data_IF_171644660622
#
_entry.id   IF_171644660622
#
_cell.length_a   1.000
_cell.length_b   1.000
_cell.length_c   1.000
_cell.angle_alpha   90.00
_cell.angle_beta   90.00
_cell.angle_gamma   90.00
#
_symmetry.space_group_name_H-M   'P 1'
#
loop_
_entity.id
_entity.type
_entity.pdbx_description
1 polymer ?
#
# COMPACT_ATOMS: atom_id res chain seq x y z
N UNK A 1 58.48 -31.70 -22.73
CA UNK A 1 57.92 -30.80 -23.69
C UNK A 1 55.90 -31.36 -23.35
N UNK A 2 55.71 -30.57 -22.68
CA UNK A 2 54.20 -31.14 -22.44
C UNK A 2 53.08 -29.61 -22.13
N UNK A 3 53.21 -28.95 -22.90
CA UNK A 3 52.04 -27.66 -23.52
C UNK A 3 50.59 -28.01 -23.16
N UNK A 4 50.17 -28.18 -21.91
CA UNK A 4 49.17 -28.30 -21.41
C UNK A 4 48.84 -26.90 -21.33
N UNK A 5 47.92 -26.95 -22.89
CA UNK A 5 47.17 -25.24 -22.93
C UNK A 5 46.12 -25.16 -21.92
N UNK A 6 46.32 -24.39 -21.30
CA UNK A 6 45.72 -23.34 -20.01
C UNK A 6 44.66 -23.19 -21.09
N UNK A 7 43.47 -23.59 -21.41
CA UNK A 7 42.21 -23.55 -21.43
C UNK A 7 41.77 -22.19 -21.13
N UNK A 8 41.67 -20.89 -21.41
CA UNK A 8 41.69 -19.37 -20.27
C UNK A 8 39.98 -19.62 -19.98
N UNK A 9 39.52 -19.35 -18.33
CA UNK A 9 38.45 -19.16 -18.26
C UNK A 9 37.66 -18.77 -19.04
N UNK A 10 37.93 -17.45 -19.92
CA UNK A 10 36.78 -16.79 -20.42
C UNK A 10 36.15 -17.97 -21.60
N UNK A 11 36.25 -18.88 -21.88
CA UNK A 11 35.85 -19.41 -22.81
C UNK A 11 34.79 -20.56 -22.21
N UNK A 12 34.91 -21.10 -21.31
CA UNK A 12 34.15 -21.93 -20.28
C UNK A 12 32.67 -20.80 -20.11
N UNK A 13 32.96 -19.39 -20.18
CA UNK A 13 32.17 -18.59 -19.36
C UNK A 13 31.11 -18.57 -20.68
N UNK A 14 32.23 -17.97 -21.73
CA UNK A 14 30.87 -18.25 -23.18
C UNK A 14 29.85 -19.01 -23.70
N UNK A 15 30.96 -20.48 -23.58
CA UNK A 15 30.10 -21.53 -23.11
C UNK A 15 28.54 -21.66 -22.67
N UNK A 16 28.82 -21.36 -21.44
CA UNK A 16 27.83 -21.70 -20.24
C UNK A 16 26.46 -20.39 -21.15
N UNK A 17 27.06 -19.31 -21.05
CA UNK A 17 26.03 -18.39 -21.58
C UNK A 17 25.34 -18.69 -23.06
N UNK A 18 26.24 -18.94 -24.11
CA UNK A 18 25.57 -19.65 -25.15
C UNK A 18 24.44 -20.86 -24.36
N UNK A 19 24.79 -22.28 -23.71
CA UNK A 19 24.17 -23.21 -23.44
C UNK A 19 22.76 -22.29 -22.65
N UNK A 20 22.54 -21.38 -21.62
CA UNK A 20 21.61 -21.11 -21.11
C UNK A 20 20.85 -20.10 -22.51
N UNK A 21 21.16 -19.17 -23.69
CA UNK A 21 20.48 -18.02 -24.58
C UNK A 21 19.80 -19.46 -25.22
N UNK A 22 20.37 -20.31 -25.89
CA UNK A 22 19.76 -21.27 -26.67
C UNK A 22 18.75 -22.23 -25.34
N UNK A 23 18.92 -22.41 -24.56
CA UNK A 23 17.69 -23.28 -23.42
C UNK A 23 16.03 -22.15 -23.31
N UNK A 24 16.64 -20.86 -23.30
CA UNK A 24 15.73 -19.63 -23.02
C UNK A 24 14.43 -19.40 -24.15
N UNK A 25 15.29 -19.84 -25.63
CA UNK A 25 14.47 -18.92 -26.61
C UNK A 25 13.23 -20.19 -26.89
N UNK A 26 13.33 -21.56 -26.87
CA UNK A 26 12.53 -22.30 -26.87
C UNK A 26 11.27 -22.15 -25.81
N UNK A 27 11.79 -22.16 -24.72
CA UNK A 27 10.87 -21.96 -23.78
C UNK A 27 10.28 -20.59 -23.62
N UNK A 28 10.96 -19.74 -24.22
CA UNK A 28 10.32 -18.57 -24.64
C UNK A 28 8.74 -18.41 -25.64
N UNK A 29 9.45 -19.44 -27.00
CA UNK A 29 8.16 -19.30 -27.74
C UNK A 29 6.85 -20.50 -27.56
N UNK A 30 7.40 -21.37 -26.08
CA UNK A 30 6.33 -22.39 -25.86
C UNK A 30 5.20 -21.02 -24.94
N UNK A 31 6.09 -20.96 -23.93
CA UNK A 31 5.11 -19.86 -22.82
C UNK A 31 4.71 -18.82 -23.80
N UNK A 32 4.98 -18.23 -24.88
CA UNK A 32 4.32 -17.47 -26.12
C UNK A 32 2.97 -17.60 -26.38
N UNK A 33 3.42 -19.58 -27.07
CA UNK A 33 2.06 -20.16 -27.98
C UNK A 33 1.29 -20.51 -26.81
N UNK A 34 1.78 -21.11 -25.21
CA UNK A 34 0.34 -21.12 -24.30
C UNK A 34 -0.11 -20.36 -24.15
N UNK A 35 0.24 -19.24 -23.95
CA UNK A 35 -0.32 -17.61 -23.78
C UNK A 35 -1.17 -16.76 -24.20
N UNK A 36 -1.19 -17.22 -25.42
CA UNK A 36 -1.67 -16.73 -26.66
C UNK A 36 -3.06 -17.70 -26.70
N UNK A 37 -3.36 -19.13 -26.22
CA UNK A 37 -4.07 -19.59 -26.56
C UNK A 37 -5.43 -19.20 -25.54
N UNK A 38 -4.52 -18.79 -24.32
CA UNK A 38 -5.24 -18.86 -22.61
C UNK A 38 -5.84 -17.76 -22.95
N UNK A 39 -5.53 -16.18 -23.64
CA UNK A 39 -5.52 -15.54 -23.54
C UNK A 39 -7.52 -15.08 -24.67
N UNK A 40 -7.27 -15.94 -25.68
CA UNK A 40 -8.70 -15.91 -25.93
C UNK A 40 -10.24 -16.78 -25.26
N UNK A 41 -9.89 -17.80 -24.38
CA UNK A 41 -10.61 -17.99 -23.38
C UNK A 41 -10.88 -17.71 -22.50
N UNK A 42 -9.99 -16.37 -21.80
CA UNK A 42 -10.53 -15.77 -20.63
C UNK A 42 -11.27 -14.04 -21.53
N UNK A 43 -11.12 -14.16 -22.11
CA UNK A 43 -12.11 -13.18 -23.06
C UNK A 43 -13.51 -13.63 -22.87
N UNK A 44 -13.73 -14.41 -23.62
CA UNK A 44 -15.01 -14.89 -23.48
C UNK A 44 -15.57 -15.31 -22.23
N UNK A 45 -14.51 -15.78 -21.30
CA UNK A 45 -15.33 -15.85 -19.64
C UNK A 45 -15.58 -14.82 -18.92
N UNK A 46 -14.69 -13.63 -19.18
CA UNK A 46 -15.01 -12.31 -18.57
C UNK A 46 -16.22 -11.45 -18.91
N UNK A 47 -16.68 -11.79 -20.27
CA UNK A 47 -17.62 -10.97 -21.14
C UNK A 47 -19.04 -11.81 -20.22
N UNK A 48 -18.51 -13.22 -20.15
CA UNK A 48 -20.08 -14.01 -19.52
C UNK A 48 -20.17 -13.50 -17.87
N UNK A 49 -18.93 -13.16 -17.64
CA UNK A 49 -19.07 -12.83 -16.14
C UNK A 49 -19.69 -10.81 -15.95
N UNK A 50 -19.05 -10.31 -16.64
CA UNK A 50 -19.56 -9.31 -16.70
C UNK A 50 -21.30 -8.93 -17.53
N UNK A 51 -21.84 -10.17 -17.89
CA UNK A 51 -22.78 -9.88 -18.53
C UNK A 51 -24.16 -10.49 -17.32
N UNK A 52 -23.24 -11.52 -16.31
CA UNK A 52 -23.99 -11.66 -15.37
C UNK A 52 -24.14 -11.00 -14.23
N UNK A 53 -22.99 -9.96 -14.47
CA UNK A 53 -22.37 -8.83 -12.77
C UNK A 53 -23.94 -7.65 -13.46
N UNK A 54 -23.71 -7.80 -14.56
CA UNK A 54 -24.91 -6.31 -15.06
C UNK A 54 -26.52 -6.98 -14.97
N UNK A 55 -26.49 -8.34 -15.21
CA UNK A 55 -27.77 -8.69 -14.54
C UNK A 55 -28.26 -8.39 -13.27
N UNK A 56 -26.85 -9.41 -12.34
CA UNK A 56 -27.00 -8.89 -10.86
C UNK A 56 -27.36 -7.38 -10.34
N UNK A 57 -26.54 -6.53 -10.90
CA UNK A 57 -26.74 -4.98 -10.59
C UNK A 57 -28.18 -4.76 -10.96
N UNK A 58 -28.82 -5.16 -11.76
CA UNK A 58 -29.76 -4.62 -12.88
C UNK A 58 -30.89 -4.90 -11.38
N UNK A 59 -31.27 -6.43 -11.50
CA UNK A 59 -32.05 -6.82 -10.44
C UNK A 59 -32.20 -6.19 -8.84
N UNK A 60 -30.74 -6.12 -8.56
CA UNK A 60 -30.67 -4.99 -7.11
C UNK A 60 -31.16 -4.01 -7.41
N UNK A 61 -31.33 -3.25 -8.58
CA UNK A 61 -31.51 -1.97 -8.54
C UNK A 61 -33.05 -1.84 -8.74
N UNK A 62 -33.68 -2.92 -9.33
CA UNK A 62 -35.00 -2.88 -9.19
C UNK A 62 -35.58 -3.48 -7.70
N UNK A 63 -34.95 -4.45 -7.05
CA UNK A 63 -35.37 -4.29 -6.04
C UNK A 63 -35.16 -3.20 -4.71
N UNK A 64 -34.14 -2.46 -5.26
CA UNK A 64 -33.65 -0.65 -4.41
C UNK A 64 -34.74 0.24 -4.52
N UNK A 65 -35.54 -0.01 -5.89
CA UNK A 65 -35.85 0.86 -6.81
C UNK A 65 -37.34 0.57 -6.07
N UNK A 66 -37.87 -0.47 -5.94
CA UNK A 66 -39.68 -0.95 -5.56
C UNK A 66 -39.53 -1.03 -3.93
N UNK A 67 -38.54 -0.94 -3.23
CA UNK A 67 -38.38 -0.75 -1.80
C UNK A 67 -38.52 0.22 -1.46
N UNK A 68 -38.09 1.35 -2.52
CA UNK A 68 -38.17 3.21 -1.94
C UNK A 68 -38.89 3.64 -2.63
N UNK A 69 -40.10 3.09 -3.38
CA UNK A 69 -41.27 3.44 -3.52
C UNK A 69 -42.18 3.42 -2.71
N UNK A 70 -41.93 1.76 -2.18
CA UNK A 70 -42.78 1.75 -1.37
C UNK A 70 -42.82 2.51 0.00
N UNK A 71 -41.30 3.01 0.50
CA UNK A 71 -41.44 3.99 1.51
C UNK A 71 -41.38 5.23 1.47
N UNK A 72 -41.63 5.69 0.25
CA UNK A 72 -42.23 7.07 -0.55
C UNK A 72 -43.22 7.19 0.01
N UNK A 73 -44.27 5.79 -0.61
CA UNK A 73 -45.78 5.79 -0.41
C UNK A 73 -45.98 6.28 0.89
N UNK A 74 -45.45 5.28 2.11
CA UNK A 74 -45.64 5.30 3.67
C UNK A 74 -45.41 6.91 4.24
N UNK A 75 -44.34 7.62 3.73
CA UNK A 75 -43.78 9.07 4.41
C UNK A 75 -44.88 10.14 4.02
N UNK A 76 -45.67 9.29 2.26
CA UNK A 76 -46.42 10.99 1.96
C UNK A 76 -48.05 10.32 2.53
N UNK A 77 -48.08 9.11 2.75
CA UNK A 77 -49.22 8.78 3.45
C UNK A 77 -49.33 9.64 5.13
N UNK A 78 -48.06 9.46 5.98
CA UNK A 78 -47.86 9.73 7.11
C UNK A 78 -47.95 11.38 7.19
N UNK A 79 -47.61 12.07 5.83
CA UNK A 79 -47.54 13.62 6.12
C UNK A 79 -48.86 14.16 5.95
N UNK A 80 -49.88 13.65 4.80
CA UNK A 80 -51.38 13.60 4.87
C UNK A 80 -52.08 13.56 5.99
N UNK A 81 -51.80 12.31 6.51
CA UNK A 81 -52.65 12.16 7.52
C UNK A 81 -52.40 13.18 9.49
N UNK A 82 -51.13 13.46 8.97
CA UNK A 82 -50.55 14.52 9.84
C UNK A 82 -51.18 15.89 9.96
N UNK A 83 -51.08 16.68 8.37
CA UNK A 83 -51.98 17.41 7.76
C UNK A 83 -53.12 17.75 8.21
N UNK A 84 -54.08 16.70 7.88
CA UNK A 84 -55.63 16.58 8.52
C UNK A 84 -56.01 16.25 10.27
N UNK A 85 -54.76 16.11 10.97
CA UNK A 85 -54.72 16.26 12.11
C UNK A 85 -54.41 17.15 13.11
N UNK A 86 -53.59 18.28 12.34
CA UNK A 86 -53.25 19.99 12.34
C UNK A 86 -54.51 20.56 11.93
N UNK A 87 -55.16 20.34 10.68
CA UNK A 87 -56.50 20.98 10.41
C UNK A 87 -57.68 20.79 11.18
N UNK A 88 -58.22 19.93 11.75
CA UNK A 88 -59.49 19.73 12.18
C UNK A 88 -59.72 20.21 14.03
N UNK A 89 -60.26 20.94 14.05
CA UNK A 89 -60.60 21.43 15.38
C UNK A 89 -60.73 20.68 16.66
N UNK A 90 -60.44 19.43 17.29
CA UNK A 90 -60.59 18.46 18.15
C UNK A 90 -59.91 19.10 19.32
N UNK A 91 -60.66 18.70 20.65
CA UNK A 91 -59.51 18.95 21.94
C UNK A 91 -58.24 18.82 21.86
N UNK A 92 -57.31 19.42 22.23
CA UNK A 92 -55.88 19.57 22.53
C UNK A 92 -55.28 18.21 22.92
N UNK A 93 -55.61 17.43 23.81
CA UNK A 93 -55.21 16.20 24.62
C UNK A 93 -55.23 14.99 24.30
N UNK A 94 -56.13 15.03 22.94
CA UNK A 94 -56.15 13.96 22.07
C UNK A 94 -55.05 13.83 20.67
N UNK A 95 -54.81 15.12 20.58
CA UNK A 95 -53.83 15.20 19.27
C UNK A 95 -52.27 14.78 19.27
N UNK A 96 -52.10 15.36 20.34
CA UNK A 96 -50.72 14.74 20.87
C UNK A 96 -50.26 13.23 21.08
N UNK A 97 -51.30 12.24 21.56
CA UNK A 97 -51.14 10.72 21.48
C UNK A 97 -50.92 10.10 20.14
N UNK A 98 -51.96 10.96 19.24
CA UNK A 98 -52.03 10.05 18.21
C UNK A 98 -51.24 10.72 16.78
N UNK A 99 -50.95 11.97 17.28
CA UNK A 99 -49.74 12.33 16.35
C UNK A 99 -48.15 11.76 16.31
N UNK A 100 -48.14 11.52 17.91
CA UNK A 100 -46.98 10.57 18.68
C UNK A 100 -47.31 8.95 17.99
N UNK A 101 -48.02 8.55 17.74
CA UNK A 101 -48.34 7.16 17.50
C UNK A 101 -48.25 6.98 16.07
N UNK A 102 -48.42 7.68 15.39
CA UNK A 102 -48.39 8.04 13.82
C UNK A 102 -46.64 7.96 13.49
N UNK A 103 -46.24 9.30 14.71
CA UNK A 103 -45.03 9.26 14.12
C UNK A 103 -44.17 8.21 14.28
N UNK A 104 -44.13 7.46 15.13
CA UNK A 104 -43.24 6.35 16.25
C UNK A 104 -43.38 5.48 15.34
N UNK A 105 -44.43 5.13 14.43
CA UNK A 105 -45.20 3.98 13.28
C UNK A 105 -44.28 4.64 12.26
N UNK A 106 -44.21 5.40 12.37
CA UNK A 106 -43.82 5.91 10.36
C UNK A 106 -42.28 5.84 10.64
N UNK A 107 -41.48 6.44 11.64
CA UNK A 107 -39.72 6.26 12.04
C UNK A 107 -39.37 4.82 12.19
N UNK A 108 -40.76 3.84 12.48
CA UNK A 108 -40.32 2.27 12.59
C UNK A 108 -40.04 1.72 10.78
N UNK A 109 -41.29 2.09 10.13
CA UNK A 109 -40.99 1.44 8.99
C UNK A 109 -39.83 2.29 8.25
N UNK A 110 -39.33 3.41 8.22
CA UNK A 110 -38.30 4.07 7.50
C UNK A 110 -36.75 3.77 7.55
N UNK A 111 -36.19 3.32 6.74
CA UNK A 111 -34.71 3.35 6.74
C UNK A 111 -33.96 4.22 6.84
N UNK A 112 -32.82 3.99 7.70
CA UNK A 112 -31.67 5.14 8.44
C UNK A 112 -31.91 6.80 7.45
N UNK A 113 -31.67 6.75 6.02
CA UNK A 113 -31.58 7.75 5.55
C UNK A 113 -32.81 8.71 5.36
N UNK A 114 -34.23 8.24 5.56
CA UNK A 114 -35.52 8.34 5.62
C UNK A 114 -35.75 8.74 7.22
N UNK A 115 -35.41 8.13 7.69
CA UNK A 115 -35.71 8.90 9.06
C UNK A 115 -34.55 10.17 9.48
N UNK A 116 -33.80 10.18 9.02
CA UNK A 116 -32.90 11.32 9.23
C UNK A 116 -34.24 13.05 8.18
N UNK A 117 -34.56 12.15 7.29
CA UNK A 117 -35.75 13.70 6.47
C UNK A 117 -37.00 14.06 7.52
N UNK A 118 -37.67 12.80 7.85
CA UNK A 118 -39.02 12.85 8.51
C UNK A 118 -38.37 13.53 10.08
N UNK A 119 -37.48 13.59 10.87
CA UNK A 119 -36.87 14.02 11.94
C UNK A 119 -36.34 15.73 11.79
N UNK A 120 -35.61 15.75 10.63
CA UNK A 120 -35.65 17.12 10.05
C UNK A 120 -36.79 17.97 9.93
N UNK A 121 -37.83 17.41 9.66
CA UNK A 121 -39.09 17.88 8.67
C UNK A 121 -40.15 18.29 9.95
N UNK A 122 -40.13 17.33 11.20
CA UNK A 122 -40.44 17.55 13.09
C UNK A 122 -39.63 18.51 13.65
N UNK A 123 -38.64 19.04 13.18
CA UNK A 123 -37.93 20.09 13.73
C UNK A 123 -38.14 21.52 13.27
N UNK A 124 -38.01 21.68 11.85
CA UNK A 124 -38.22 22.46 11.21
C UNK A 124 -39.98 23.15 11.29
N UNK A 125 -40.37 22.64 11.59
CA UNK A 125 -42.46 22.17 12.07
C UNK A 125 -42.25 22.54 13.48
N UNK A 126 -41.05 22.92 14.16
CA UNK A 126 -41.31 23.02 15.56
C UNK A 126 -42.02 21.99 16.28
N UNK A 127 -42.72 20.94 16.00
CA UNK A 127 -43.01 19.76 16.21
C UNK A 127 -42.11 18.91 17.19
N UNK A 128 -41.02 18.88 17.43
CA UNK A 128 -40.51 18.61 18.34
C UNK A 128 -39.39 19.83 18.82
N UNK A 129 -39.66 20.07 20.02
CA UNK A 129 -38.59 21.37 20.58
C UNK A 129 -37.75 20.79 21.19
N UNK A 130 -36.53 21.45 21.00
CA UNK A 130 -35.26 21.08 21.60
C UNK A 130 -34.92 22.01 22.65
N UNK A 131 -35.94 23.11 23.53
CA UNK A 131 -35.50 23.81 24.16
C UNK A 131 -36.30 23.09 25.62
N UNK A 132 -35.73 22.77 26.56
CA UNK A 132 -35.84 22.61 27.78
C UNK A 132 -37.02 23.45 28.27
N UNK A 133 -38.61 23.00 28.48
CA UNK A 133 -39.45 24.27 29.30
C UNK A 133 -40.94 24.35 28.54
N UNK A 134 -40.53 24.10 27.07
CA UNK A 134 -41.70 24.22 26.18
C UNK A 134 -42.60 22.71 26.22
N UNK A 135 -43.74 22.94 26.16
CA UNK A 135 -44.19 21.33 26.03
C UNK A 135 -44.51 20.61 24.76
N UNK A 136 -43.73 20.11 24.57
CA UNK A 136 -43.55 18.85 23.43
C UNK A 136 -44.69 18.49 23.01
N UNK A 137 -44.56 18.56 21.43
CA UNK A 137 -46.06 18.20 20.70
C UNK A 137 -45.86 17.03 20.20
N UNK A 138 -45.01 16.36 20.24
CA UNK A 138 -44.51 15.06 19.91
C UNK A 138 -43.28 14.42 20.65
N UNK A 139 -43.64 13.59 21.44
CA UNK A 139 -42.04 12.78 22.22
C UNK A 139 -41.71 11.50 21.27
N UNK A 140 -40.70 11.77 21.21
CA UNK A 140 -39.94 10.51 20.57
C UNK A 140 -39.32 9.57 21.43
N UNK A 141 -39.26 9.48 22.94
CA UNK A 141 -39.16 9.15 23.65
C UNK A 141 -39.58 7.39 22.67
N UNK A 142 -38.41 6.42 22.96
CA UNK A 142 -39.47 5.35 22.92
C UNK A 142 -38.66 4.67 21.06
N UNK A 143 -38.39 5.82 20.75
CA UNK A 143 -38.70 5.80 18.75
C UNK A 143 -36.94 4.95 18.68
N UNK A 144 -37.35 4.62 17.26
CA UNK A 144 -36.33 3.18 16.43
C UNK A 144 -35.86 3.69 15.69
N UNK A 145 -34.39 4.47 16.68
CA UNK A 145 -33.46 5.57 15.71
C UNK A 145 -32.23 4.62 14.70
N UNK A 146 -32.11 2.99 14.96
CA UNK A 146 -31.09 2.48 14.24
C UNK A 146 -31.11 2.70 13.22
N UNK A 147 -29.36 2.78 12.84
CA UNK A 147 -29.05 2.85 11.75
C UNK A 147 -28.98 4.63 11.25
N UNK A 148 -29.93 5.50 12.36
CA UNK A 148 -29.76 6.74 11.53
C UNK A 148 -28.36 7.40 11.26
N UNK A 149 -28.52 8.10 10.02
CA UNK A 149 -27.09 8.60 9.52
C UNK A 149 -26.97 10.25 9.52
N UNK A 150 -26.41 11.23 10.67
CA UNK A 150 -26.80 12.36 10.67
C UNK A 150 -25.37 12.72 10.05
N UNK A 151 -24.75 12.18 9.69
CA UNK A 151 -23.16 12.68 8.80
C UNK A 151 -23.30 13.52 7.50
N UNK A 152 -24.56 13.58 6.92
CA UNK A 152 -24.61 14.52 6.11
C UNK A 152 -24.66 16.00 6.14
N UNK A 153 -24.24 16.52 5.91
CA UNK A 153 -23.85 18.26 6.33
C UNK A 153 -25.57 19.02 6.19
N UNK A 154 -26.38 18.36 6.27
CA UNK A 154 -28.03 18.40 6.60
C UNK A 154 -28.49 19.41 8.01
N UNK A 155 -27.34 19.15 9.05
CA UNK A 155 -28.20 19.89 10.50
C UNK A 155 -26.39 20.82 10.81
N UNK A 156 -26.65 22.24 10.41
CA UNK A 156 -25.90 23.18 11.22
C UNK A 156 -25.52 23.03 12.44
N UNK A 157 -24.38 22.74 12.36
CA UNK A 157 -23.34 22.57 13.89
C UNK A 157 -23.82 23.04 14.69
N UNK A 158 -24.89 23.31 15.32
CA UNK A 158 -25.33 24.24 16.38
C UNK A 158 -26.63 23.91 17.32
N UNK A 159 -27.51 22.99 16.49
CA UNK A 159 -28.83 22.63 16.74
C UNK A 159 -28.71 21.39 17.46
N UNK A 160 -28.10 20.21 17.68
CA UNK A 160 -28.29 18.82 18.07
C UNK A 160 -27.85 19.03 19.48
N UNK A 161 -27.11 20.08 20.42
CA UNK A 161 -26.73 19.60 21.35
C UNK A 161 -28.02 19.50 22.79
N UNK A 162 -29.07 19.64 22.22
CA UNK A 162 -30.62 19.93 23.17
C UNK A 162 -31.30 18.55 22.95
N UNK A 163 -31.35 17.47 22.07
CA UNK A 163 -31.93 16.77 22.28
C UNK A 163 -32.33 15.73 23.11
N UNK A 164 -33.47 15.29 23.96
CA UNK A 164 -33.34 14.01 24.92
C UNK A 164 -34.13 13.06 24.37
N UNK A 165 -32.45 11.65 24.06
CA UNK A 165 -32.26 10.48 23.35
C UNK A 165 -33.00 9.37 24.66
N UNK A 166 -33.61 9.66 25.45
CA UNK A 166 -33.61 8.87 26.92
C UNK A 166 -34.53 7.74 26.08
N UNK A 167 -33.73 6.30 26.50
CA UNK A 167 -34.35 5.08 25.78
C UNK A 167 -34.39 4.58 24.73
N UNK A 168 -33.90 5.64 23.84
CA UNK A 168 -33.53 5.39 22.22
C UNK A 168 -32.80 4.09 21.83
N UNK A 169 -33.01 3.33 21.36
CA UNK A 169 -32.03 2.48 20.55
C UNK A 169 -30.79 3.10 19.30
N UNK A 170 -29.69 3.21 19.83
CA UNK A 170 -28.51 3.63 18.80
C UNK A 170 -27.82 2.59 18.09
N UNK A 171 -28.27 1.74 18.34
CA UNK A 171 -27.51 0.37 17.48
C UNK A 171 -26.90 0.71 16.04
N UNK A 172 -25.43 0.67 15.48
CA UNK A 172 -25.12 1.12 14.22
C UNK A 172 -25.19 2.85 14.07
N UNK A 173 -25.59 3.62 14.86
CA UNK A 173 -25.08 5.14 14.43
C UNK A 173 -24.37 5.56 14.49
N UNK A 174 -23.51 6.38 13.26
CA UNK A 174 -22.66 7.03 12.35
C UNK A 174 -21.70 8.28 13.23
N UNK A 175 -21.38 8.39 13.93
CA UNK A 175 -20.74 9.52 14.22
C UNK A 175 -19.16 10.28 13.36
N UNK A 176 -18.53 9.81 12.19
CA UNK A 176 -18.05 9.63 11.47
C UNK A 176 -17.61 11.27 11.65
N UNK A 177 -16.33 11.82 12.51
CA UNK A 177 -16.66 13.36 12.92
C UNK A 177 -15.04 13.56 13.89
N UNK A 178 -14.43 12.63 14.35
CA UNK A 178 -14.64 12.70 15.68
C UNK A 178 -13.17 11.57 15.62
N UNK A 179 -11.58 12.66 15.74
CA UNK A 179 -10.54 12.21 15.71
C UNK A 179 -9.68 11.76 16.75
N UNK A 180 -8.73 10.92 16.64
CA UNK A 180 -7.93 10.28 17.98
C UNK A 180 -6.64 10.01 16.91
N UNK A 181 -5.52 10.63 17.51
CA UNK A 181 -4.51 10.37 17.62
C UNK A 181 -3.67 9.16 17.38
N UNK A 182 -3.21 9.22 16.14
CA UNK A 182 -2.18 8.01 15.30
C UNK A 182 -0.69 8.57 15.21
N UNK A 183 -0.44 10.55 15.50
CA UNK A 183 0.69 11.17 14.88
C UNK A 183 1.89 10.49 15.71
N UNK A 184 1.89 10.03 17.33
CA UNK A 184 2.99 9.76 18.16
C UNK A 184 3.73 8.41 17.72
N UNK A 185 3.59 7.72 16.54
CA UNK A 185 4.33 6.11 16.52
C UNK A 185 5.35 6.80 15.02
N UNK A 186 4.22 7.84 14.09
CA UNK A 186 5.29 8.15 12.94
C UNK A 186 6.58 9.06 13.45
N UNK A 187 6.23 9.58 14.01
CA UNK A 187 7.84 10.90 14.47
C UNK A 187 8.99 9.73 15.20
N UNK A 188 8.50 8.96 15.65
CA UNK A 188 9.98 8.01 16.14
C UNK A 188 10.65 7.11 14.81
N UNK A 189 10.09 7.06 14.13
CA UNK A 189 9.96 6.30 13.12
C UNK A 189 10.89 7.60 11.89
N UNK A 190 10.46 8.57 12.17
CA UNK A 190 11.09 9.49 10.88
C UNK A 190 12.30 10.25 11.26
N UNK A 191 12.86 10.43 12.99
CA UNK A 191 14.00 10.64 13.49
C UNK A 191 15.02 9.78 12.89
N UNK A 192 14.50 8.56 12.66
CA UNK A 192 15.85 7.46 12.49
C UNK A 192 16.65 7.72 11.26
N UNK A 193 15.51 7.94 9.76
CA UNK A 193 15.88 8.46 8.79
C UNK A 193 16.45 9.50 7.81
N UNK A 194 16.45 10.18 8.93
CA UNK A 194 17.13 11.80 8.94
C UNK A 194 19.14 11.36 8.41
N UNK A 195 19.19 10.65 8.51
CA UNK A 195 21.00 10.08 8.35
C UNK A 195 21.46 9.39 7.16
N UNK A 196 20.08 9.07 6.59
CA UNK A 196 20.97 8.27 5.46
C UNK A 196 20.26 8.16 4.05
N UNK A 197 21.27 8.96 3.00
CA UNK A 197 20.74 9.76 2.04
C UNK A 197 20.01 8.70 0.92
N UNK A 198 20.16 7.49 0.47
CA UNK A 198 19.44 6.78 -0.60
C UNK A 198 18.67 5.90 0.44
N UNK A 199 18.41 5.80 1.24
CA UNK A 199 17.48 4.74 2.08
C UNK A 199 15.98 6.22 2.49
N UNK A 200 16.59 7.04 2.51
CA UNK A 200 15.31 8.40 2.86
C UNK A 200 14.33 8.63 1.28
N UNK A 201 14.76 9.05 0.56
CA UNK A 201 13.89 8.69 -0.68
C UNK A 201 13.01 7.31 -0.70
N UNK A 202 13.10 6.78 -1.02
CA UNK A 202 12.53 5.46 -0.70
C UNK A 202 11.15 5.50 0.23
N UNK A 203 11.42 5.25 1.91
CA UNK A 203 10.87 5.21 2.53
C UNK A 203 9.57 7.04 2.76
N UNK A 204 10.25 8.11 2.61
CA UNK A 204 9.54 9.30 2.63
C UNK A 204 8.69 9.16 1.42
N UNK A 205 9.20 8.57 0.05
CA UNK A 205 7.69 8.89 -1.34
C UNK A 205 6.99 7.75 -1.41
N UNK A 206 7.25 6.24 -0.95
CA UNK A 206 7.08 5.34 -1.65
C UNK A 206 5.77 4.61 -0.36
N UNK A 207 6.11 4.86 0.49
CA UNK A 207 5.03 4.29 1.65
C UNK A 207 3.97 4.49 2.59
N UNK A 208 4.21 6.26 2.51
CA UNK A 208 3.17 7.06 2.89
C UNK A 208 1.95 7.16 1.94
N UNK A 209 2.18 6.60 0.32
CA UNK A 209 0.79 6.73 -0.57
C UNK A 209 -0.32 5.71 -0.19
N UNK A 210 0.83 4.31 0.00
CA UNK A 210 -0.36 3.18 0.09
C UNK A 210 -0.57 3.18 1.63
N UNK A 211 0.03 3.86 2.86
CA UNK A 211 -0.61 4.19 4.06
C UNK A 211 -1.73 5.25 4.01
N UNK A 212 -1.65 6.20 3.51
CA UNK A 212 -2.37 6.89 3.29
C UNK A 212 -3.90 6.40 2.69
N UNK A 213 -3.72 6.07 1.93
CA UNK A 213 -5.03 4.91 1.14
C UNK A 213 -5.77 3.92 2.16
N UNK A 214 -4.84 3.21 2.95
CA UNK A 214 -5.05 2.14 3.75
C UNK A 214 -5.80 3.17 4.98
N UNK A 215 -5.84 4.22 5.03
CA UNK A 215 -6.27 5.20 6.09
C UNK A 215 -7.11 5.83 5.81
N UNK A 216 -7.55 6.39 4.84
CA UNK A 216 -8.73 7.07 3.84
C UNK A 216 -9.71 5.74 3.53
N UNK A 217 -9.51 4.73 2.79
CA UNK A 217 -10.10 3.91 1.84
C UNK A 217 -10.37 4.50 0.76
N UNK A 218 -9.64 5.22 0.29
CA UNK A 218 -9.31 6.14 -1.26
C UNK A 218 -8.18 6.71 -1.54
N UNK A 219 -7.27 6.49 -2.63
CA UNK A 219 -6.56 7.60 -3.33
C UNK A 219 -6.89 9.36 -2.86
N UNK A 220 -5.69 10.04 -2.34
CA UNK A 220 -5.75 11.64 -1.93
C UNK A 220 -4.39 12.18 -2.15
N UNK A 221 -4.26 12.90 -2.81
CA UNK A 221 -5.53 13.51 -3.49
C UNK A 221 -6.24 13.27 -5.34
N UNK A 222 -7.09 13.29 -5.29
CA UNK A 222 -8.10 12.33 -5.96
C UNK A 222 -7.81 13.46 -7.57
N UNK A 223 -6.78 12.98 -8.23
CA UNK A 223 -6.16 13.49 -9.77
C UNK A 223 -5.48 12.37 -10.64
N UNK A 224 -5.95 12.49 -11.46
CA UNK A 224 -5.14 11.39 -12.71
C UNK A 224 -3.65 12.02 -12.70
N UNK A 225 -3.04 13.14 -12.52
CA UNK A 225 -1.96 13.35 -12.40
C UNK A 225 -1.12 12.77 -10.83
N UNK A 226 -1.27 12.90 -10.06
CA UNK A 226 -0.97 11.95 -8.56
C UNK A 226 -1.07 11.17 -9.21
N UNK A 227 -2.08 9.84 -9.71
CA UNK A 227 -1.67 8.60 -9.80
C UNK A 227 -0.96 8.10 -10.54
N UNK A 228 -0.76 8.92 -11.81
CA UNK A 228 0.49 8.83 -13.01
C UNK A 228 1.79 9.14 -12.39
N UNK A 229 2.07 10.07 -11.68
CA UNK A 229 3.30 9.95 -10.81
C UNK A 229 3.27 9.18 -9.69
N UNK A 230 2.43 8.71 -9.48
CA UNK A 230 2.49 7.45 -7.84
C UNK A 230 3.06 6.33 -8.53
N UNK A 231 1.97 5.74 -9.76
CA UNK A 231 2.73 4.42 -10.50
C UNK A 231 3.91 4.83 -11.15
N UNK A 232 4.53 5.29 -11.72
CA UNK A 232 5.89 5.64 -12.60
C UNK A 232 6.55 5.96 -11.51
N UNK A 233 6.52 6.49 -10.36
CA UNK A 233 7.74 6.24 -9.05
C UNK A 233 7.76 4.80 -8.32
N UNK A 234 6.63 4.38 -8.26
CA UNK A 234 6.23 3.07 -7.40
C UNK A 234 7.31 1.40 -8.10
N UNK A 235 6.82 1.89 -9.08
CA UNK A 235 7.24 0.77 -10.56
C UNK A 235 8.63 1.06 -10.51
N UNK A 236 8.90 2.39 -10.36
CA UNK A 236 10.78 2.80 -11.37
C UNK A 236 11.41 2.15 -9.97
N UNK A 237 11.21 2.44 -8.63
CA UNK A 237 11.55 2.11 -7.51
C UNK A 237 11.85 0.87 -6.94
N UNK A 238 10.68 0.35 -7.29
CA UNK A 238 10.93 -1.00 -7.65
C UNK A 238 11.38 -2.40 -8.27
N UNK A 239 11.65 -1.67 -9.75
CA UNK A 239 12.48 -2.26 -10.49
C UNK A 239 13.60 -1.69 -9.97
N UNK A 240 14.23 -0.49 -10.18
CA UNK A 240 15.75 -0.10 -9.11
C UNK A 240 16.10 -1.31 -8.27
N UNK A 241 15.39 -0.99 -7.47
CA UNK A 241 15.89 -2.15 -5.84
C UNK A 241 16.01 -3.62 -6.57
N UNK A 242 14.90 -4.32 -7.30
CA UNK A 242 15.30 -5.30 -7.68
C UNK A 242 16.15 -5.77 -8.51
N UNK A 243 16.19 -4.73 -9.51
CA UNK A 243 17.93 -4.58 -11.06
C UNK A 243 19.31 -4.27 -9.60
N UNK A 244 19.63 -3.65 -9.08
CA UNK A 244 20.26 -3.38 -7.87
C UNK A 244 20.59 -4.41 -6.92
N UNK A 245 19.32 -5.43 -6.63
CA UNK A 245 19.60 -6.24 -5.87
C UNK A 245 20.55 -7.44 -6.96
N UNK A 246 20.43 -7.70 -8.01
CA UNK A 246 20.91 -8.95 -9.19
C UNK A 246 21.92 -7.97 -9.25
N UNK A 247 22.58 -7.02 -9.75
CA UNK A 247 23.36 -6.87 -9.65
C UNK A 247 24.51 -6.47 -8.47
N UNK A 248 24.47 -6.57 -7.65
CA UNK A 248 24.85 -6.47 -6.38
C UNK A 248 25.31 -7.61 -5.96
N UNK A 249 24.49 -8.88 -6.22
CA UNK A 249 24.87 -10.35 -5.96
C UNK A 249 25.85 -10.83 -7.06
N UNK A 250 25.71 -10.28 -8.93
CA UNK A 250 27.01 -10.39 -9.71
C UNK A 250 27.95 -9.86 -9.00
N UNK A 251 28.60 -8.63 -8.57
CA UNK A 251 29.39 -7.81 -8.16
C UNK A 251 30.02 -8.61 -7.31
N UNK A 252 29.30 -8.81 -6.18
CA UNK A 252 30.14 -9.87 -5.06
C UNK A 252 30.55 -10.97 -5.59
N UNK A 253 30.28 -12.13 -6.54
CA UNK A 253 30.18 -12.95 -7.45
C UNK A 253 31.88 -12.55 -7.69
N UNK A 254 32.08 -11.86 -8.37
CA UNK A 254 33.17 -11.12 -9.54
C UNK A 254 33.98 -11.25 -8.26
N UNK A 255 34.00 -10.09 -7.18
CA UNK A 255 34.87 -9.56 -6.18
C UNK A 255 35.84 -10.90 -5.45
N UNK A 256 34.83 -11.81 -5.04
CA UNK A 256 35.34 -13.15 -4.48
C UNK A 256 36.07 -14.12 -5.23
N UNK A 257 35.77 -14.17 -6.61
CA UNK A 257 36.58 -15.02 -7.32
C UNK A 257 37.60 -14.26 -8.54
N UNK A 258 37.74 -13.25 -8.26
CA UNK A 258 38.27 -12.64 -9.45
C UNK A 258 39.35 -11.06 -8.61
N UNK A 259 39.70 -11.32 -7.25
CA UNK A 259 40.55 -10.18 -6.67
C UNK A 259 41.51 -9.75 -7.21
N UNK A 260 42.46 -10.47 -7.70
CA UNK A 260 43.46 -10.13 -8.83
C UNK A 260 43.44 -9.60 -9.97
N UNK A 261 42.34 -9.96 -10.62
CA UNK A 261 42.16 -9.05 -11.92
C UNK A 261 41.22 -7.75 -12.13
N UNK A 262 40.69 -7.34 -10.80
CA UNK A 262 40.01 -6.27 -10.59
C UNK A 262 40.98 -4.91 -9.94
N UNK A 263 41.86 -5.93 -9.22
CA UNK A 263 42.97 -4.76 -8.00
C UNK A 263 43.99 -4.35 -9.42
N UNK A 264 44.53 -4.93 -10.67
CA UNK A 264 45.28 -4.28 -11.16
C UNK A 264 44.87 -3.31 -11.96
N UNK A 265 43.73 -3.03 -12.54
CA UNK A 265 43.09 -2.19 -13.55
C UNK A 265 42.36 -1.20 -12.60
N UNK A 266 42.53 0.28 -12.53
CA UNK A 266 42.05 0.78 -11.65
C UNK A 266 40.71 1.29 -12.74
N UNK A 267 41.02 1.28 -13.98
CA UNK A 267 39.96 2.13 -14.86
C UNK A 267 38.96 0.96 -14.63
N UNK A 268 39.23 -0.19 -14.84
CA UNK A 268 38.03 -1.71 -15.10
C UNK A 268 37.46 -1.60 -13.46
N UNK A 269 37.77 -0.89 -12.49
CA UNK A 269 36.82 -1.24 -11.32
C UNK A 269 35.87 0.24 -11.30
N UNK A 270 36.18 1.62 -12.37
CA UNK A 270 34.61 2.36 -12.31
C UNK A 270 34.39 1.91 -12.94
N UNK A 271 34.02 1.07 -14.61
CA UNK A 271 33.53 0.18 -15.28
C UNK A 271 32.50 -1.00 -15.03
N UNK A 272 33.20 -1.89 -14.70
CA UNK A 272 32.41 -2.78 -13.66
C UNK A 272 31.45 -2.19 -12.72
N UNK A 273 31.99 -1.08 -11.54
CA UNK A 273 30.92 -0.89 -10.61
C UNK A 273 29.94 0.11 -10.80
N UNK A 274 30.40 1.06 -11.24
CA UNK A 274 29.59 2.39 -11.94
C UNK A 274 28.65 2.55 -13.15
N UNK A 275 28.95 1.58 -14.37
CA UNK A 275 27.97 1.79 -15.68
C UNK A 275 27.15 0.88 -15.33
N UNK A 276 26.94 -0.48 -14.43
CA UNK A 276 25.98 -1.10 -14.24
C UNK A 276 24.79 -0.76 -13.42
N UNK A 277 25.59 0.22 -12.14
CA UNK A 277 24.60 0.83 -11.43
C UNK A 277 24.02 1.93 -11.98
N UNK A 278 24.29 2.57 -12.98
CA UNK A 278 23.98 4.09 -13.59
C UNK A 278 22.66 3.44 -14.95
N UNK A 279 23.55 2.52 -15.28
CA UNK A 279 22.44 1.59 -15.93
C UNK A 279 20.88 1.50 -15.47
N UNK A 280 21.37 0.48 -14.05
CA UNK A 280 19.52 0.34 -13.54
C UNK A 280 19.18 0.89 -12.61
N UNK A 281 19.97 2.34 -12.50
CA UNK A 281 19.70 3.56 -12.16
C UNK A 281 18.49 4.83 -13.14
N UNK A 282 18.86 4.23 -14.19
CA UNK A 282 18.43 5.27 -15.33
C UNK A 282 17.50 4.48 -16.45
N UNK A 283 17.37 3.03 -16.60
CA UNK A 283 16.37 2.02 -17.33
C UNK A 283 15.32 2.18 -17.10
N UNK A 284 15.06 2.11 -15.17
CA UNK A 284 13.88 1.65 -15.24
C UNK A 284 12.89 3.39 -15.23
N UNK A 285 13.49 3.95 -14.85
CA UNK A 285 12.56 5.72 -14.65
C UNK A 285 12.07 5.83 -16.11
N UNK A 286 13.17 5.54 -16.76
CA UNK A 286 13.00 5.84 -18.26
C UNK A 286 12.09 5.50 -19.13
N UNK A 287 12.31 3.72 -18.65
CA UNK A 287 11.01 2.92 -19.37
C UNK A 287 9.84 3.18 -19.12
N UNK A 288 9.62 3.36 -17.62
CA UNK A 288 7.95 3.40 -17.42
C UNK A 288 7.73 5.32 -16.93
N UNK A 289 8.49 5.89 -17.44
CA UNK A 289 8.21 7.33 -17.78
C UNK A 289 7.26 7.41 -18.94
N UNK A 290 8.23 6.72 -20.28
CA UNK A 290 7.60 6.37 -21.39
C UNK A 290 6.72 5.66 -21.60
N UNK A 291 6.22 4.35 -21.00
CA UNK A 291 5.18 3.66 -20.70
C UNK A 291 3.82 4.15 -19.81
N UNK A 292 3.68 4.61 -18.95
CA UNK A 292 3.13 5.39 -18.06
C UNK A 292 2.63 6.82 -18.01
N UNK A 293 3.76 7.71 -18.41
CA UNK A 293 3.20 8.88 -18.63
C UNK A 293 3.40 9.02 -19.63
N UNK A 294 3.89 8.81 -21.18
CA UNK A 294 3.66 8.83 -22.25
C UNK A 294 2.46 8.34 -23.11
N UNK A 295 2.08 7.21 -22.28
CA UNK A 295 1.29 6.21 -22.88
C UNK A 295 0.83 6.41 -24.28
N UNK A 296 1.87 6.16 -24.86
CA UNK A 296 1.35 6.08 -26.78
C UNK A 296 0.58 5.48 -27.41
N UNK A 297 0.28 4.29 -26.88
CA UNK A 297 -0.45 3.10 -26.96
C UNK A 297 -2.00 3.42 -26.40
N UNK A 298 -2.18 3.79 -25.49
CA UNK A 298 -3.46 3.81 -24.75
C UNK A 298 -3.69 4.61 -23.99
N UNK A 299 -5.21 5.04 -23.45
CA UNK A 299 -5.64 5.98 -22.72
C UNK A 299 -5.25 5.68 -20.99
N UNK A 300 -5.04 5.72 -20.23
CA UNK A 300 -5.18 5.52 -18.50
C UNK A 300 -6.07 6.09 -18.00
N UNK A 301 -7.30 5.06 -17.80
CA UNK A 301 -8.54 5.17 -16.71
C UNK A 301 -8.18 4.71 -15.29
N UNK A 302 -8.28 5.80 -14.61
CA UNK A 302 -7.97 5.72 -13.19
C UNK A 302 -9.12 5.65 -12.20
N UNK A 303 -9.22 4.55 -11.32
CA UNK A 303 -10.19 4.01 -9.96
C UNK A 303 -9.30 4.50 -8.91
N UNK A 304 -9.64 5.48 -8.50
CA UNK A 304 -9.40 6.14 -7.43
C UNK A 304 -9.73 5.60 -6.00
N UNK A 305 -10.37 4.35 -6.26
CA UNK A 305 -10.98 3.35 -4.73
C UNK A 305 -9.81 2.34 -4.72
N UNK A 306 -9.13 2.34 -5.81
CA UNK A 306 -8.30 0.74 -5.74
C UNK A 306 -6.74 1.28 -5.35
N UNK A 307 -5.96 0.34 -5.26
CA UNK A 307 -4.45 0.60 -4.62
C UNK A 307 -4.24 1.03 -5.99
N UNK A 308 -3.16 2.28 -5.78
CA UNK A 308 -2.03 2.39 -7.05
C UNK A 308 -2.99 3.10 -8.62
N UNK A 309 -4.54 3.94 -7.87
CA UNK A 309 -5.49 3.71 -8.88
C UNK A 309 -5.99 3.08 -9.84
N UNK A 310 -6.05 1.83 -9.41
CA UNK A 310 -5.65 0.87 -10.23
C UNK A 310 -4.86 0.21 -11.24
N UNK A 311 -4.77 -0.62 -12.53
CA UNK A 311 -3.95 -0.95 -13.05
C UNK A 311 -3.36 0.07 -14.15
N UNK A 312 -2.40 0.30 -14.39
CA UNK A 312 -1.73 1.33 -15.76
C UNK A 312 -2.35 0.57 -17.03
N UNK A 313 -2.92 2.00 -17.93
CA UNK A 313 -3.48 0.86 -19.37
C UNK A 313 -2.33 0.17 -19.80
N UNK A 314 -1.07 0.20 -19.79
CA UNK A 314 0.04 -0.67 -20.54
C UNK A 314 -0.74 -1.90 -20.38
N UNK A 315 -0.81 -2.19 -18.86
CA UNK A 315 -1.65 -3.55 -18.66
C UNK A 315 -2.63 -4.75 -19.62
N UNK A 316 -2.97 -3.60 -20.51
CA UNK A 316 -3.95 -4.24 -21.97
C UNK A 316 -3.00 -4.65 -22.85
N UNK A 317 -1.99 -4.18 -22.86
CA UNK A 317 -1.09 -4.19 -23.93
C UNK A 317 -0.73 -5.45 -23.90
N UNK A 318 -0.65 -6.19 -24.20
CA UNK A 318 -0.52 -7.94 -23.60
C UNK A 318 1.45 -8.56 -23.84
N UNK A 319 2.27 -7.15 -24.99
CA UNK A 319 3.21 -7.51 -25.34
C UNK A 319 3.75 -6.51 -24.41
N UNK A 320 3.54 -5.00 -23.84
CA UNK A 320 4.18 -4.82 -22.83
C UNK A 320 4.09 -5.56 -21.07
N UNK A 321 3.28 -5.94 -21.31
CA UNK A 321 2.80 -6.56 -20.07
C UNK A 321 4.04 -7.83 -19.76
N UNK A 322 4.16 -8.48 -20.62
CA UNK A 322 5.09 -9.71 -21.33
C UNK A 322 6.33 -8.87 -20.71
N UNK A 323 6.92 -8.28 -21.30
CA UNK A 323 7.92 -7.47 -21.23
C UNK A 323 8.24 -7.14 -19.99
N UNK A 324 7.30 -6.27 -19.47
CA UNK A 324 7.70 -5.36 -17.73
C UNK A 324 7.77 -7.21 -16.63
N UNK A 325 7.28 -8.06 -17.32
CA UNK A 325 7.25 -9.22 -16.25
C UNK A 325 8.15 -10.12 -16.61
N UNK A 326 8.72 -10.03 -18.01
CA UNK A 326 10.47 -11.09 -18.39
C UNK A 326 11.45 -10.21 -17.61
N UNK A 327 11.26 -9.15 -18.47
CA UNK A 327 12.59 -8.09 -17.98
C UNK A 327 12.77 -7.36 -17.08
N UNK A 328 11.65 -6.89 -16.07
CA UNK A 328 11.79 -6.05 -15.25
C UNK A 328 11.64 -7.06 -13.32
N UNK A 329 10.68 -8.23 -14.04
CA UNK A 329 10.92 -8.76 -12.56
C UNK A 329 11.24 -10.12 -12.44
N UNK A 330 11.19 -11.34 -13.52
CA UNK A 330 11.85 -12.48 -14.36
C UNK A 330 12.97 -12.66 -14.22
N UNK A 331 14.01 -11.40 -14.75
CA UNK A 331 15.02 -11.35 -15.27
C UNK A 331 15.93 -11.68 -14.12
N UNK A 332 15.93 -10.55 -12.92
CA UNK A 332 16.65 -9.72 -11.98
C UNK A 332 16.42 -11.07 -11.19
N UNK A 333 15.17 -11.74 -10.68
CA UNK A 333 14.94 -12.66 -9.82
C UNK A 333 15.91 -14.36 -10.02
N UNK A 334 16.17 -14.55 -11.21
CA UNK A 334 16.51 -15.60 -12.03
C UNK A 334 18.30 -15.43 -11.66
N UNK A 335 18.18 -13.89 -11.86
CA UNK A 335 20.35 -13.43 -11.93
C UNK A 335 20.91 -13.65 -10.25
N UNK A 336 19.56 -12.75 -8.96
CA UNK A 336 19.76 -13.21 -7.56
C UNK A 336 19.95 -14.71 -7.49
N UNK A 337 18.78 -15.37 -7.95
CA UNK A 337 18.44 -16.75 -7.52
C UNK A 337 20.24 -17.31 -7.69
N UNK A 338 20.57 -17.16 -9.58
CA UNK A 338 21.58 -18.14 -9.75
C UNK A 338 23.36 -17.88 -9.21
N UNK A 339 23.23 -16.46 -8.97
CA UNK A 339 24.03 -15.46 -8.54
C UNK A 339 24.48 -16.15 -6.67
N UNK A 340 23.33 -16.37 -6.18
CA UNK A 340 23.39 -16.68 -4.43
C UNK A 340 23.76 -18.14 -4.67
N UNK A 341 23.16 -18.84 -5.73
CA UNK A 341 23.24 -20.31 -5.53
C UNK A 341 24.53 -20.62 -5.89
N UNK A 342 25.75 -20.30 -7.08
CA UNK A 342 27.00 -20.10 -7.79
C UNK A 342 27.56 -19.79 -6.12
N UNK A 343 27.34 -18.84 -5.38
CA UNK A 343 28.17 -18.77 -4.22
C UNK A 343 27.99 -19.80 -3.19
N UNK A 344 26.90 -19.92 -3.24
CA UNK A 344 27.28 -21.05 -1.88
C UNK A 344 28.05 -22.48 -2.51
N UNK A 345 27.62 -22.86 -3.77
CA UNK A 345 28.05 -23.90 -3.55
C UNK A 345 29.82 -23.80 -3.84
N UNK A 346 29.93 -22.61 -4.52
CA UNK A 346 31.45 -22.67 -4.52
C UNK A 346 32.27 -22.38 -3.06
N UNK A 347 31.62 -20.98 -2.44
CA UNK A 347 31.85 -21.12 -0.93
C UNK A 347 31.73 -22.22 0.04
N UNK A 348 31.30 -23.35 -0.19
CA UNK A 348 31.40 -25.00 0.17
C UNK A 348 32.63 -25.81 -0.39
N UNK A 349 32.62 -25.64 -1.88
CA UNK A 349 34.01 -26.41 -2.39
C UNK A 349 35.00 -25.97 -1.99
N UNK A 350 34.92 -24.59 -1.91
CA UNK A 350 36.88 -23.99 -1.19
C UNK A 350 36.84 -24.16 -0.11
N UNK A 351 35.63 -24.01 1.11
CA UNK A 351 35.86 -24.37 2.32
C UNK A 351 35.88 -26.45 2.54
N UNK A 352 35.90 -26.92 1.53
CA UNK A 352 36.18 -28.34 1.84
C UNK A 352 37.49 -28.79 0.81
N UNK A 353 38.02 -28.04 -0.24
CA UNK A 353 39.17 -28.20 -0.87
C UNK A 353 40.39 -27.56 0.08
N UNK A 354 40.53 -26.26 0.20
CA UNK A 354 41.89 -25.69 0.96
C UNK A 354 42.03 -25.88 2.21
N UNK A 355 41.49 -26.48 3.39
CA UNK A 355 41.56 -26.71 4.88
C UNK A 355 42.91 -25.86 5.17
N UNK A 356 42.93 -24.42 5.02
CA UNK A 356 44.02 -23.63 5.24
C UNK A 356 42.95 -22.20 6.16
N UNK A 357 43.63 -21.78 6.81
CA UNK A 357 43.46 -20.34 7.65
C UNK A 357 43.02 -19.26 7.39
N UNK A 358 42.99 -19.01 5.62
CA UNK A 358 43.26 -18.20 4.93
C UNK A 358 41.88 -17.20 5.06
N UNK A 359 41.79 -16.04 5.94
CA UNK A 359 40.97 -14.86 6.12
C UNK A 359 39.22 -15.29 6.13
N UNK A 360 39.24 -16.36 6.75
CA UNK A 360 37.44 -16.75 6.20
C UNK A 360 37.02 -15.94 7.10
N UNK A 361 37.06 -15.63 8.05
CA UNK A 361 35.78 -14.54 9.44
C UNK A 361 35.62 -13.30 8.73
N UNK A 362 36.62 -12.79 7.56
CA UNK A 362 36.23 -11.47 6.83
C UNK A 362 35.15 -11.84 5.45
N UNK A 363 35.93 -12.90 5.00
CA UNK A 363 34.76 -13.22 3.63
C UNK A 363 33.53 -13.63 4.03
N UNK A 364 33.42 -14.61 4.95
CA UNK A 364 32.31 -15.29 5.77
C UNK A 364 31.32 -13.92 6.03
N UNK A 365 31.41 -13.34 6.42
CA UNK A 365 30.53 -11.87 7.22
C UNK A 365 29.44 -11.41 5.87
N UNK A 366 30.14 -11.04 4.96
CA UNK A 366 30.12 -10.51 3.58
C UNK A 366 29.86 -11.43 2.65
N UNK A 367 29.40 -12.68 2.71
CA UNK A 367 29.07 -13.83 2.32
C UNK A 367 27.58 -13.94 2.57
N UNK A 368 27.24 -14.15 4.28
CA UNK A 368 26.50 -14.29 4.89
C UNK A 368 24.88 -12.99 4.56
N UNK A 369 25.85 -11.82 4.78
CA UNK A 369 25.08 -10.70 4.71
C UNK A 369 24.26 -10.98 3.02
N UNK A 370 25.01 -11.12 2.71
CA UNK A 370 24.53 -10.45 0.85
C UNK A 370 23.49 -12.28 0.52
N UNK A 371 23.34 -13.25 1.25
CA UNK A 371 22.55 -14.40 1.18
C UNK A 371 21.60 -14.18 2.27
N UNK A 372 21.26 -13.53 3.20
CA UNK A 372 20.63 -13.06 3.59
C UNK A 372 19.83 -11.53 3.28
N UNK A 373 19.99 -10.83 2.70
CA UNK A 373 19.43 -9.79 1.81
C UNK A 373 18.74 -10.51 0.71
N UNK A 374 19.54 -11.24 -0.27
CA UNK A 374 19.11 -11.99 -1.44
C UNK A 374 17.72 -12.84 -1.13
N UNK A 375 17.68 -13.88 0.17
CA UNK A 375 16.78 -14.77 0.20
C UNK A 375 15.76 -13.76 0.64
N UNK A 376 15.93 -12.84 1.46
CA UNK A 376 15.01 -11.74 1.98
C UNK A 376 14.11 -10.85 0.39
N UNK A 377 14.47 -10.57 -0.43
CA UNK A 377 14.24 -10.00 -1.88
C UNK A 377 13.49 -11.23 -2.09
N UNK A 378 14.00 -12.36 -2.36
CA UNK A 378 13.07 -13.63 -2.66
C UNK A 378 12.04 -14.33 -2.19
N UNK A 379 11.93 -13.65 -0.94
CA UNK A 379 11.12 -14.72 0.19
C UNK A 379 9.70 -13.55 -0.26
N UNK A 380 9.90 -11.94 -0.51
CA UNK A 380 8.77 -11.33 -0.92
C UNK A 380 8.61 -11.32 -2.15
N UNK A 381 9.39 -11.84 -3.25
CA UNK A 381 9.30 -11.45 -4.56
C UNK A 381 8.69 -12.63 -5.57
N UNK A 382 9.21 -13.98 -4.87
CA UNK A 382 8.70 -14.98 -5.54
C UNK A 382 7.11 -15.26 -5.49
N UNK A 383 6.42 -15.23 -4.26
CA UNK A 383 4.88 -15.54 -4.75
C UNK A 383 3.95 -14.85 -5.22
N UNK A 384 4.38 -13.23 -5.26
CA UNK A 384 3.51 -12.73 -6.60
C UNK A 384 4.35 -12.80 -8.09
N UNK A 385 5.80 -13.84 -8.26
CA UNK A 385 5.96 -13.94 -9.77
C UNK A 385 5.61 -15.13 -9.83
N UNK A 386 5.72 -16.28 -8.69
CA UNK A 386 4.85 -17.11 -9.29
C UNK A 386 3.54 -17.37 -9.38
N UNK A 387 2.59 -16.94 -8.72
CA UNK A 387 0.95 -15.95 -9.09
C UNK A 387 0.87 -15.89 -10.14
N UNK A 388 1.88 -14.78 -10.96
CA UNK A 388 1.64 -13.60 -12.32
C UNK A 388 2.16 -15.16 -13.04
N UNK A 389 3.03 -15.73 -13.42
CA UNK A 389 3.19 -16.90 -13.98
C UNK A 389 2.52 -17.89 -14.43
N UNK A 390 1.59 -17.98 -13.25
CA UNK A 390 0.51 -19.25 -13.30
C UNK A 390 -0.63 -18.64 -13.88
N UNK A 391 -0.83 -17.05 -13.73
CA UNK A 391 -2.15 -16.29 -14.62
C UNK A 391 -1.80 -16.21 -15.80
N UNK A 392 -0.49 -16.13 -16.28
CA UNK A 392 -0.12 -15.64 -17.88
C UNK A 392 -0.19 -17.31 -18.15
N UNK A 393 0.02 -18.53 -17.83
CA UNK A 393 0.61 -19.83 -18.63
C UNK A 393 -0.38 -20.74 -17.86
N UNK A 394 -1.50 -20.19 -17.13
CA UNK A 394 -2.24 -21.40 -16.95
C UNK A 394 -3.56 -20.82 -17.08
N UNK A 395 -3.82 -20.47 -15.72
CA UNK A 395 -5.24 -20.13 -15.27
C UNK A 395 -4.99 -18.32 -14.74
N UNK A 396 -5.73 -17.43 -15.94
CA UNK A 396 -5.71 -16.24 -15.76
C UNK A 396 -6.57 -15.76 -13.92
N UNK A 397 -7.27 -16.12 -14.03
CA UNK A 397 -8.37 -16.11 -12.93
C UNK A 397 -7.26 -16.84 -11.65
N UNK A 398 -6.73 -17.28 -11.25
CA UNK A 398 -5.93 -17.52 -10.17
C UNK A 398 -5.46 -16.78 -9.24
N UNK A 399 -5.94 -16.82 -7.91
CA UNK A 399 -5.97 -15.81 -6.51
C UNK A 399 -5.84 -14.51 -7.20
N UNK A 400 -6.64 -13.70 -7.89
CA UNK A 400 -6.52 -12.61 -8.35
C UNK A 400 -7.01 -11.71 -6.98
N UNK A 401 -8.00 -11.89 -5.71
CA UNK A 401 -8.23 -11.34 -4.65
C UNK A 401 -7.32 -11.34 -3.91
N UNK A 402 -6.13 -12.34 -3.70
CA UNK A 402 -5.18 -12.19 -2.69
C UNK A 402 -3.60 -11.50 -4.27
N UNK A 403 -3.55 -11.40 -4.50
CA UNK A 403 -2.27 -10.86 -5.70
C UNK A 403 -1.98 -9.87 -5.10
N UNK A 404 -3.18 -8.49 -4.63
CA UNK A 404 -2.99 -7.40 -4.17
C UNK A 404 -2.35 -7.21 -2.53
N UNK A 405 -2.64 -8.52 -1.93
CA UNK A 405 -1.93 -7.95 -0.67
C UNK A 405 -0.74 -9.10 -0.95
N UNK A 406 -0.24 -10.14 -1.90
CA UNK A 406 0.83 -10.75 -2.17
C UNK A 406 1.91 -9.06 -3.11
N UNK A 407 1.37 -8.03 -3.69
CA UNK A 407 2.02 -7.19 -4.15
C UNK A 407 2.25 -5.60 -2.76
N UNK A 408 1.41 -5.88 -2.20
CA UNK A 408 1.67 -4.84 -0.87
C UNK A 408 2.98 -5.64 0.48
N UNK A 409 3.14 -7.11 0.39
CA UNK A 409 4.01 -7.37 0.51
C UNK A 409 5.61 -7.17 -0.01
N UNK A 410 5.58 -6.73 -1.34
CA UNK A 410 6.83 -5.91 -1.86
C UNK A 410 7.07 -5.00 -1.16
N UNK A 411 6.15 -4.07 -0.89
CA UNK A 411 6.25 -2.69 -0.26
C UNK A 411 6.66 -2.74 0.72
N UNK A 412 6.75 -3.91 1.99
CA UNK A 412 7.37 -4.22 3.53
C UNK A 412 9.12 -4.18 3.10
N UNK A 413 10.03 -4.53 1.75
CA UNK A 413 10.83 -4.92 1.37
C UNK A 413 11.74 -3.28 1.82
N UNK A 414 11.61 -2.44 1.53
CA UNK A 414 11.98 -1.15 1.93
C UNK A 414 11.88 -0.83 3.41
N UNK A 415 11.18 -1.61 3.82
CA UNK A 415 11.08 -0.88 5.48
C UNK A 415 11.83 -2.12 6.48
N UNK A 416 11.65 -2.91 6.07
CA UNK A 416 12.61 -3.96 6.71
C UNK A 416 14.15 -4.46 6.01
N UNK A 417 14.58 -3.50 5.37
CA UNK A 417 15.78 -4.27 4.56
C UNK A 417 16.63 -3.36 5.48
N UNK A 418 16.61 -2.05 5.63
CA UNK A 418 17.80 -1.48 7.21
C UNK A 418 18.13 -2.64 8.44
N UNK A 419 16.49 -3.33 8.78
CA UNK A 419 16.83 -3.98 9.88
C UNK A 419 17.25 -5.51 9.36
N UNK A 420 17.54 -5.83 8.21
CA UNK A 420 18.60 -6.87 8.23
C UNK A 420 19.58 -6.51 7.73
N UNK A 421 20.17 -5.33 7.42
CA UNK A 421 21.19 -4.43 7.19
C UNK A 421 22.18 -4.48 8.47
N UNK A 422 21.08 -3.74 9.34
CA UNK A 422 21.39 -3.59 10.98
C UNK A 422 22.32 -4.92 11.27
N UNK A 423 21.29 -6.06 11.41
CA UNK A 423 21.65 -6.99 11.84
C UNK A 423 22.66 -7.90 11.33
N UNK A 424 22.92 -8.01 10.40
CA UNK A 424 24.40 -8.43 9.16
C UNK A 424 25.26 -7.54 9.47
N UNK A 425 25.17 -6.38 10.16
CA UNK A 425 26.59 -5.48 9.84
C UNK A 425 27.00 -5.23 11.56
N UNK A 426 27.45 -6.27 12.20
CA UNK A 426 28.06 -6.31 13.76
C UNK A 426 28.77 -4.32 14.11
N UNK A 427 29.59 -4.10 12.97
CA UNK A 427 30.18 -2.85 13.67
C UNK A 427 29.38 -1.44 13.23
N UNK A 428 28.54 -1.67 11.98
CA UNK A 428 27.70 -0.84 12.30
C UNK A 428 26.74 -0.68 13.48
N UNK A 429 26.43 -1.50 14.09
CA UNK A 429 25.52 -1.91 15.25
C UNK A 429 25.99 -1.14 16.05
N UNK A 430 27.28 -1.64 16.31
CA UNK A 430 28.36 -1.23 17.81
C UNK A 430 28.62 0.34 17.46
N UNK A 431 29.27 1.37 16.65
CA UNK A 431 28.80 2.93 16.19
C UNK A 431 27.40 3.20 16.23
N UNK A 432 26.26 2.38 16.05
CA UNK A 432 24.98 3.15 16.00
C UNK A 432 24.68 3.06 17.87
N UNK A 433 24.91 1.85 18.65
CA UNK A 433 24.72 1.99 20.17
C UNK A 433 25.64 3.43 20.44
N UNK A 434 27.07 3.27 19.91
CA UNK A 434 27.78 4.50 20.67
C UNK A 434 27.23 5.59 20.28
N UNK A 435 26.90 5.93 19.34
CA UNK A 435 26.16 7.40 18.97
C UNK A 435 24.64 7.96 19.82
N UNK A 436 24.24 6.56 20.18
CA UNK A 436 22.72 6.67 21.04
C UNK A 436 23.07 6.60 22.21
N UNK A 437 24.24 6.05 23.03
CA UNK A 437 24.79 6.18 24.28
C UNK A 437 25.09 7.75 24.57
N UNK A 438 26.06 7.89 23.31
CA UNK A 438 26.36 9.44 23.55
C UNK A 438 25.49 10.56 23.69
N UNK A 439 24.35 10.41 23.10
CA UNK A 439 23.11 11.05 22.89
C UNK A 439 22.30 11.16 24.14
N UNK A 440 22.50 10.28 24.92
CA UNK A 440 21.56 9.78 26.21
C UNK A 440 22.56 10.37 27.40
N UNK A 441 23.74 10.28 27.08
CA UNK A 441 24.57 11.24 28.63
C UNK A 441 24.16 12.42 28.16
N UNK A 442 24.67 12.99 26.64
CA UNK A 442 24.05 14.63 26.59
C UNK A 442 22.74 15.10 27.09
N UNK A 443 21.99 14.31 27.08
CA UNK A 443 20.20 14.64 27.69
C UNK A 443 20.28 14.15 29.44
N UNK A 444 20.98 13.44 29.50
CA UNK A 444 20.96 13.52 31.14
C UNK A 444 21.69 14.41 31.90
N UNK A 445 22.81 14.56 31.13
CA UNK A 445 23.78 16.00 31.60
C UNK A 445 23.18 17.34 31.46
N UNK A 446 22.29 17.70 30.43
CA UNK A 446 21.08 18.82 30.62
C UNK A 446 20.24 18.71 31.25
N UNK A 447 19.80 17.91 32.09
CA UNK A 447 18.56 17.80 32.67
C UNK A 447 19.31 17.57 34.39
N UNK A 448 20.95 17.16 35.03
CA UNK A 448 21.12 17.36 35.80
C UNK A 448 21.96 18.81 36.27
N UNK A 449 21.80 19.68 35.32
CA UNK A 449 22.23 20.92 35.84
C UNK A 449 20.88 21.98 35.83
N UNK A 450 19.70 21.31 36.14
CA UNK A 450 18.99 22.70 36.67
C UNK A 450 18.29 23.05 38.08
N UNK A 451 19.13 22.01 38.90
CA UNK A 451 18.25 21.58 40.66
C UNK A 451 19.38 22.43 41.41
N UNK A 452 20.92 22.52 41.26
CA UNK A 452 21.73 23.15 42.22
C UNK A 452 21.60 24.54 42.29
N UNK A 453 20.74 24.78 43.26
CA UNK A 453 20.48 26.47 43.71
C UNK A 453 21.84 27.27 43.71
N UNK A 454 21.75 28.15 42.58
CA UNK A 454 22.17 29.45 43.07
C UNK A 454 21.27 30.29 42.73
N UNK A 455 20.86 31.07 44.19
CA UNK A 455 20.17 32.22 44.22
C UNK A 455 21.39 33.35 43.51
N UNK A 456 20.79 33.86 42.08
CA UNK A 456 21.37 34.81 41.76
C UNK A 456 20.21 35.95 42.15
N UNK A 457 21.26 36.76 42.80
CA UNK A 457 20.85 38.36 43.85
C UNK A 457 20.89 39.24 42.40
N UNK A 458 20.14 39.73 41.80
CA UNK A 458 20.15 40.85 40.90
C UNK A 458 20.25 41.89 41.46
N UNK A 459 21.29 42.32 41.25
CA UNK A 459 22.37 44.19 41.73
C UNK A 459 21.17 44.81 40.91
N UNK A 460 20.53 46.71 41.32
CA UNK A 460 19.79 47.24 40.57
C UNK A 460 20.95 48.20 40.94
N UNK A 461 21.56 48.28 39.40
CA UNK A 461 22.18 49.64 39.76
C UNK A 461 21.58 50.85 39.22
N UNK A 462 21.30 52.14 40.40
CA UNK A 462 20.59 52.71 39.85
C UNK A 462 21.52 54.24 39.07
N UNK A 463 20.84 54.39 37.89
CA UNK A 463 20.94 55.86 36.94
C UNK A 463 19.58 56.57 37.07
#
# INVERSE_FOLDING_TARGET
MDNKKKKSGIQIFFDCAQLIIALFIPLAIIAYTVMQNNTEISIAQENRKQDLKIADERHEQEIILSTDEQEEAALVRYFDSLGKLLEKDMKLMNRTSIARFKTLTALAQLKSKRKGYLIRALIENKLITMNPGENLIIDLSLADLTGLDLSTNMLVKKEITCANFNQTTLINASFRGVTLTAIFLSLIIFGYFIKNRQARSKLVFDLPMPMSYYYIGSVWPVSNIYCTWWIWIEYSLNSIGLFLMAWISIERYILIFYPHAISQLSWKKWVLHFLPISFCLSWAPIFFFVIVVISPLCINVWDFTLLYCGNPCYYTVNILVQFDFIFDIVFPITIIMVANMILVIRVTYQKISRRQAINWRSHRKMVLQLWIVSSFYLAFWLPSTITLLIQMTALPSFMIDQLEAMLFLIDLIPLFLPMVCLSTLPDLTKKLIGIVSIRRNVIGAVTFKRDMGQTATIAIVPH
#
